data_IF_816092055189
#
_entry.id   IF_816092055189
#
_cell.length_a   1.000
_cell.length_b   1.000
_cell.length_c   1.000
_cell.angle_alpha   90.00
_cell.angle_beta   90.00
_cell.angle_gamma   90.00
#
_symmetry.space_group_name_H-M   'P 1'
#
loop_
_entity.id
_entity.type
_entity.pdbx_description
1 polymer ?
#
# COMPACT_ATOMS: atom_id res chain seq x y z
N UNK A 1 18.14 -13.25 -1.66
CA UNK A 1 17.25 -12.48 -1.39
C UNK A 1 15.97 -13.61 -1.26
N UNK A 2 15.83 -12.83 0.44
CA UNK A 2 14.68 -13.61 0.93
C UNK A 2 12.94 -13.68 -0.25
N UNK A 3 12.63 -14.84 -0.04
CA UNK A 3 11.46 -14.97 -1.09
C UNK A 3 10.26 -14.35 -0.18
N UNK A 4 9.28 -13.36 -1.37
CA UNK A 4 8.35 -12.75 -0.86
C UNK A 4 7.37 -13.27 0.12
N UNK A 5 6.54 -14.11 -0.29
CA UNK A 5 6.16 -15.44 0.65
C UNK A 5 6.56 -15.49 2.04
N UNK A 6 8.12 -15.40 2.14
CA UNK A 6 8.76 -15.26 3.47
C UNK A 6 8.41 -14.01 4.30
N UNK A 7 8.62 -12.97 3.68
CA UNK A 7 8.29 -11.41 4.31
C UNK A 7 6.91 -11.50 4.75
N UNK A 8 6.13 -11.56 3.67
CA UNK A 8 4.71 -12.06 4.16
C UNK A 8 4.33 -12.45 5.41
N UNK A 9 5.10 -13.91 5.12
CA UNK A 9 4.60 -14.21 6.80
C UNK A 9 5.25 -13.55 7.96
N UNK A 10 6.80 -13.51 7.84
CA UNK A 10 6.81 -12.48 8.87
C UNK A 10 6.21 -11.06 9.48
N UNK A 11 5.15 -10.74 8.01
CA UNK A 11 4.77 -9.81 8.44
C UNK A 11 3.64 -9.92 9.42
N UNK A 12 3.11 -10.88 9.07
CA UNK A 12 1.86 -11.51 9.66
C UNK A 12 1.70 -11.69 10.84
N UNK A 13 3.14 -12.38 11.14
CA UNK A 13 3.32 -12.67 12.67
C UNK A 13 3.74 -11.48 13.30
N UNK A 14 4.50 -10.63 13.02
CA UNK A 14 4.35 -9.33 13.58
C UNK A 14 3.46 -8.67 13.92
N UNK A 15 2.50 -8.46 13.09
CA UNK A 15 1.04 -7.96 13.42
C UNK A 15 0.29 -8.66 14.01
N UNK A 16 0.14 -9.81 14.42
CA UNK A 16 -0.47 -11.18 15.33
C UNK A 16 0.18 -10.42 16.77
N UNK A 17 1.67 -10.74 16.79
CA UNK A 17 2.19 -10.43 17.82
C UNK A 17 2.00 -8.96 18.61
N UNK A 18 2.02 -7.72 17.65
CA UNK A 18 1.30 -6.63 18.36
C UNK A 18 0.28 -6.85 19.10
N UNK A 19 -1.13 -7.40 18.34
CA UNK A 19 -2.21 -7.59 18.08
C UNK A 19 -2.42 -7.71 19.52
N UNK A 20 -1.52 -8.91 19.75
CA UNK A 20 -1.54 -10.16 21.46
C UNK A 20 -0.95 -9.21 22.38
N UNK A 21 -0.20 -8.38 22.36
CA UNK A 21 1.09 -8.19 23.34
C UNK A 21 1.88 -8.92 23.49
N UNK A 22 2.51 -10.21 22.23
CA UNK A 22 3.40 -10.57 22.49
C UNK A 22 4.70 -9.97 22.01
N UNK A 23 5.89 -10.16 22.83
CA UNK A 23 7.12 -9.28 22.21
C UNK A 23 8.69 -10.45 21.23
N UNK A 24 8.88 -10.06 20.29
CA UNK A 24 9.33 -10.56 19.16
C UNK A 24 10.67 -10.76 19.40
N UNK A 25 10.99 -11.71 19.35
CA UNK A 25 13.30 -11.97 19.68
C UNK A 25 13.39 -12.62 17.87
N UNK A 26 14.42 -12.02 17.49
CA UNK A 26 14.85 -12.21 16.37
C UNK A 26 16.70 -12.55 16.42
N UNK A 27 17.07 -14.16 16.45
CA UNK A 27 18.25 -14.42 16.65
C UNK A 27 19.02 -14.79 14.98
N UNK A 28 20.17 -15.14 15.09
CA UNK A 28 21.06 -15.40 13.94
C UNK A 28 21.15 -14.58 13.46
N UNK A 29 21.73 -12.92 14.28
CA UNK A 29 21.45 -11.68 13.34
C UNK A 29 23.21 -11.77 13.41
N UNK A 30 23.67 -11.85 11.98
CA UNK A 30 24.72 -11.64 11.53
C UNK A 30 26.02 -10.77 11.09
N UNK A 31 24.52 -9.74 10.08
CA UNK A 31 25.01 -8.77 9.47
C UNK A 31 23.59 -7.66 9.36
N UNK A 32 24.48 -6.28 8.80
CA UNK A 32 23.34 -4.84 8.93
C UNK A 32 21.95 -5.55 8.28
N UNK A 33 22.01 -6.13 6.98
CA UNK A 33 20.64 -6.57 6.88
C UNK A 33 19.49 -6.96 7.36
N UNK A 34 19.88 -8.07 8.01
CA UNK A 34 19.39 -8.64 8.86
C UNK A 34 18.83 -8.07 9.86
N UNK A 35 19.81 -7.22 10.56
CA UNK A 35 19.13 -6.45 11.48
C UNK A 35 18.06 -5.47 11.29
N UNK A 36 18.15 -4.61 9.97
CA UNK A 36 17.21 -3.52 9.33
C UNK A 36 15.94 -5.01 8.93
N UNK A 37 16.12 -5.96 8.63
CA UNK A 37 14.80 -6.73 7.88
C UNK A 37 14.01 -7.31 10.01
N UNK A 38 14.75 -7.53 10.64
CA UNK A 38 14.31 -7.82 12.26
C UNK A 38 13.61 -6.31 12.60
N UNK A 39 14.13 -5.40 12.67
CA UNK A 39 13.76 -4.35 13.20
C UNK A 39 12.41 -3.85 11.85
N UNK A 40 12.63 -4.23 11.08
CA UNK A 40 11.52 -4.11 10.20
C UNK A 40 9.89 -4.83 10.48
N UNK A 41 10.27 -5.48 11.10
CA UNK A 41 9.22 -6.65 11.59
C UNK A 41 8.94 -6.45 13.02
N UNK A 42 9.79 -5.36 13.31
CA UNK A 42 9.04 -5.06 14.75
C UNK A 42 10.05 -5.80 15.91
N UNK A 43 10.82 -6.48 15.44
CA UNK A 43 11.90 -7.04 16.43
C UNK A 43 12.01 -6.24 18.22
N UNK A 44 12.04 -6.57 18.78
CA UNK A 44 11.30 -5.88 20.45
C UNK A 44 12.98 -6.63 21.54
N UNK A 45 13.45 -7.42 20.89
CA UNK A 45 14.84 -8.49 21.43
C UNK A 45 15.31 -8.84 20.00
N UNK A 46 17.07 -8.21 19.86
CA UNK A 46 17.70 -9.07 18.98
C UNK A 46 19.19 -9.71 19.28
N UNK A 47 19.50 -11.22 18.64
CA UNK A 47 20.42 -11.78 19.09
C UNK A 47 21.15 -11.95 18.02
N UNK A 48 22.76 -12.02 18.06
CA UNK A 48 23.34 -12.75 16.83
C UNK A 48 24.85 -12.05 16.62
N UNK A 49 25.47 -12.72 15.87
CA UNK A 49 27.12 -12.74 15.73
C UNK A 49 27.54 -10.73 15.47
N UNK A 50 26.89 -10.76 15.02
CA UNK A 50 26.11 -8.63 14.01
C UNK A 50 26.68 -8.25 15.73
N UNK A 51 26.02 -8.41 16.64
CA UNK A 51 26.38 -7.54 18.61
C UNK A 51 27.31 -8.23 19.25
N UNK A 52 27.40 -9.38 19.09
CA UNK A 52 28.53 -10.04 20.28
C UNK A 52 28.47 -11.70 20.00
N UNK A 53 29.75 -12.57 19.65
CA UNK A 53 29.64 -13.39 19.86
C UNK A 53 29.33 -14.31 21.50
N UNK A 54 28.84 -15.62 21.50
CA UNK A 54 28.78 -16.13 22.74
C UNK A 54 30.43 -16.05 23.55
N UNK A 55 30.50 -15.22 24.42
CA UNK A 55 31.62 -15.46 25.38
C UNK A 55 31.44 -16.23 26.72
N UNK A 56 32.08 -16.32 27.20
CA UNK A 56 32.08 -17.09 28.63
C UNK A 56 31.69 -15.97 29.98
N UNK A 57 32.03 -14.35 29.81
CA UNK A 57 31.72 -13.83 30.99
C UNK A 57 30.37 -12.65 30.11
N UNK A 58 29.65 -11.92 31.09
CA UNK A 58 28.90 -11.09 30.33
C UNK A 58 30.17 -9.52 29.93
N UNK A 59 29.24 -9.31 28.48
CA UNK A 59 29.74 -7.92 27.85
C UNK A 59 29.10 -6.74 28.76
N UNK A 60 30.13 -5.56 28.62
CA UNK A 60 29.66 -4.54 28.92
C UNK A 60 28.83 -3.91 28.32
N UNK A 61 27.60 -3.52 29.22
CA UNK A 61 26.34 -2.80 28.59
C UNK A 61 26.69 -1.41 27.92
N UNK A 62 27.81 -0.93 28.25
CA UNK A 62 27.65 0.56 27.33
C UNK A 62 28.16 0.29 26.18
N UNK A 63 28.86 -0.10 25.65
CA UNK A 63 29.57 -0.62 24.67
C UNK A 63 28.68 -0.79 23.50
N UNK A 64 27.78 -1.95 24.61
CA UNK A 64 26.60 -2.50 23.04
C UNK A 64 25.51 -1.28 23.02
N UNK A 65 25.14 -0.67 24.08
CA UNK A 65 24.48 0.70 23.92
C UNK A 65 24.86 1.88 23.05
N UNK A 66 25.97 2.37 22.81
CA UNK A 66 26.37 2.84 21.67
C UNK A 66 26.27 2.65 20.53
N UNK A 67 26.59 1.25 20.68
CA UNK A 67 26.26 0.79 19.24
C UNK A 67 24.94 0.36 18.79
N UNK A 68 24.39 -0.12 19.41
CA UNK A 68 22.82 0.26 19.04
C UNK A 68 21.90 1.58 19.10
N UNK A 69 22.49 2.54 19.73
CA UNK A 69 22.28 3.85 19.52
C UNK A 69 22.55 4.13 17.37
N UNK A 70 23.96 4.12 17.42
CA UNK A 70 24.11 4.08 16.18
C UNK A 70 23.03 3.68 14.73
N UNK A 71 23.15 2.24 15.54
CA UNK A 71 21.92 1.33 14.83
C UNK A 71 20.36 1.92 14.65
N UNK A 72 20.24 2.36 15.64
CA UNK A 72 18.95 3.24 15.39
C UNK A 72 18.52 4.14 15.05
N UNK A 73 19.48 4.92 14.88
CA UNK A 73 20.00 6.46 13.58
C UNK A 73 19.69 5.93 12.19
N UNK A 74 20.39 5.10 12.00
CA UNK A 74 21.16 4.69 10.56
C UNK A 74 19.87 3.76 10.30
N UNK A 75 18.76 2.94 11.18
CA UNK A 75 18.02 2.37 10.83
C UNK A 75 16.15 3.88 10.76
N UNK A 76 16.64 4.29 11.49
CA UNK A 76 15.35 5.24 11.01
C UNK A 76 15.78 6.13 9.57
N UNK A 77 16.86 6.77 10.00
CA UNK A 77 17.48 7.35 8.60
C UNK A 77 16.83 6.53 7.06
N UNK A 78 17.50 5.89 7.35
CA UNK A 78 16.96 4.70 6.30
C UNK A 78 15.11 4.48 5.76
N UNK A 79 14.71 4.46 7.26
CA UNK A 79 13.02 4.55 6.80
C UNK A 79 12.48 5.63 6.47
N UNK A 80 13.07 6.89 6.82
CA UNK A 80 12.89 8.17 6.36
C UNK A 80 13.09 8.61 5.02
N UNK A 81 14.12 7.43 4.45
CA UNK A 81 14.22 7.94 3.02
C UNK A 81 13.02 7.00 1.99
N UNK A 82 12.79 6.31 2.50
CA UNK A 82 11.98 5.26 1.70
C UNK A 82 10.57 5.88 1.71
N UNK A 83 10.67 6.50 3.06
CA UNK A 83 9.32 7.42 3.25
C UNK A 83 8.55 8.32 2.34
N UNK A 84 10.00 9.16 2.17
CA UNK A 84 10.22 10.28 1.74
C UNK A 84 9.89 9.90 0.17
N UNK A 85 10.52 8.88 -0.49
CA UNK A 85 10.05 8.33 -1.81
C UNK A 85 9.28 7.88 -2.28
N UNK A 86 8.70 6.95 -1.68
CA UNK A 86 7.03 6.68 -1.55
C UNK A 86 6.05 8.18 -1.38
N UNK A 87 6.18 8.72 -0.86
CA UNK A 87 5.30 10.40 -0.56
C UNK A 87 5.57 10.81 -1.99
N UNK A 88 6.61 11.08 -2.40
CA UNK A 88 7.30 11.65 -3.87
C UNK A 88 6.44 11.13 -5.19
N UNK A 89 6.45 9.51 -4.91
CA UNK A 89 5.77 8.73 -6.07
C UNK A 89 4.58 8.77 -5.82
N UNK A 90 3.70 8.76 -4.72
CA UNK A 90 2.39 8.80 -4.75
C UNK A 90 1.67 10.19 -4.95
N UNK A 91 2.76 11.38 -4.49
CA UNK A 91 2.22 12.38 -5.45
C UNK A 91 2.42 12.90 -6.71
N UNK A 92 3.19 12.25 -7.33
CA UNK A 92 3.61 12.15 -8.47
C UNK A 92 2.37 11.75 -9.94
N UNK A 93 1.88 10.32 -8.93
CA UNK A 93 1.16 9.68 -9.72
C UNK A 93 -0.25 10.24 -9.04
N UNK A 94 -0.86 10.77 -8.30
CA UNK A 94 -2.25 11.77 -7.73
C UNK A 94 -2.01 12.92 -8.94
N UNK A 95 -1.03 13.81 -9.10
CA UNK A 95 -1.04 14.62 -9.75
C UNK A 95 -1.53 14.38 -11.66
N UNK A 96 -0.71 12.58 -12.16
CA UNK A 96 -1.26 12.65 -13.34
C UNK A 96 -2.64 12.05 -13.37
N UNK A 97 -2.79 11.24 -11.83
CA UNK A 97 -4.58 11.06 -11.99
C UNK A 97 -5.00 12.20 -12.22
N UNK A 98 -4.95 13.83 -11.62
CA UNK A 98 -5.53 14.74 -11.55
C UNK A 98 -5.83 15.36 -12.69
N UNK A 99 -4.55 15.24 -13.20
CA UNK A 99 -4.59 15.59 -15.17
C UNK A 99 -4.78 14.85 -15.95
N UNK A 100 -5.48 13.80 -16.02
CA UNK A 100 -5.59 12.93 -16.63
C UNK A 100 -7.19 13.30 -17.08
N UNK A 101 -7.44 14.15 -16.74
CA UNK A 101 -8.82 14.60 -16.61
C UNK A 101 -10.34 13.33 -16.32
N UNK A 102 -10.11 12.36 -15.50
CA UNK A 102 -11.23 11.61 -15.71
C UNK A 102 -12.43 12.30 -14.95
N UNK A 103 -13.48 11.54 -15.44
CA UNK A 103 -15.10 12.53 -15.28
C UNK A 103 -15.75 11.41 -15.43
N UNK A 104 -17.04 11.66 -14.14
CA UNK A 104 -17.77 10.41 -14.02
C UNK A 104 -19.54 10.75 -14.20
N UNK A 105 -19.77 10.20 -15.42
CA UNK A 105 -21.10 10.64 -15.50
C UNK A 105 -21.67 10.13 -14.55
N UNK A 106 -22.50 10.62 -13.83
CA UNK A 106 -23.47 9.84 -12.88
C UNK A 106 -24.89 9.75 -12.68
N UNK A 107 -25.48 10.67 -14.34
CA UNK A 107 -27.00 10.96 -14.41
C UNK A 107 -27.38 10.27 -15.20
N UNK A 108 -26.92 9.37 -15.67
CA UNK A 108 -27.28 8.32 -16.34
C UNK A 108 -27.51 6.55 -15.18
N UNK A 109 -28.68 5.88 -16.22
CA UNK A 109 -29.05 4.56 -15.44
C UNK A 109 -27.74 3.63 -15.20
N UNK A 110 -26.70 4.05 -15.95
CA UNK A 110 -25.25 3.04 -15.75
C UNK A 110 -24.63 4.60 -15.81
N UNK A 111 -23.53 4.68 -14.53
CA UNK A 111 -22.72 5.58 -14.88
C UNK A 111 -21.28 5.31 -15.52
N UNK A 112 -21.16 6.49 -16.45
CA UNK A 112 -20.28 6.20 -17.54
C UNK A 112 -18.91 6.98 -17.10
N UNK A 113 -17.82 6.21 -17.05
CA UNK A 113 -16.02 7.58 -17.30
C UNK A 113 -15.79 7.77 -17.96
N UNK A 114 -15.12 9.18 -18.84
CA UNK A 114 -14.55 9.31 -19.61
C UNK A 114 -12.93 9.82 -19.29
N UNK A 115 -11.96 9.51 -20.05
CA UNK A 115 -10.37 10.31 -19.53
C UNK A 115 -10.16 10.98 -20.82
N UNK A 116 -9.95 11.97 -20.54
CA UNK A 116 -9.13 13.18 -21.35
C UNK A 116 -7.98 12.72 -21.66
N UNK A 117 -7.09 12.72 -20.71
CA UNK A 117 -5.70 11.94 -21.49
C UNK A 117 -5.06 10.34 -20.89
N UNK A 118 -5.57 9.71 -21.87
CA UNK A 118 -5.80 8.32 -21.09
C UNK A 118 -4.18 7.85 -21.26
N UNK A 119 -2.92 8.78 -21.80
CA UNK A 119 -1.18 8.15 -21.79
C UNK A 119 -0.58 8.32 -20.88
N UNK A 120 -1.50 9.31 -19.79
CA UNK A 120 -1.02 9.41 -18.37
C UNK A 120 -0.89 8.44 -17.97
N UNK A 121 -2.07 7.82 -17.74
CA UNK A 121 -1.97 6.15 -16.71
C UNK A 121 -2.21 4.65 -17.45
N UNK A 122 -1.71 4.88 -18.53
CA UNK A 122 -1.42 3.81 -19.61
C UNK A 122 -0.15 2.92 -18.91
N UNK A 123 0.68 3.65 -17.90
CA UNK A 123 2.15 3.07 -17.50
C UNK A 123 2.06 2.30 -16.18
N UNK A 124 0.52 2.34 -15.65
CA UNK A 124 0.53 2.54 -13.99
C UNK A 124 -0.94 2.13 -13.40
N UNK A 125 -1.77 2.43 -14.20
CA UNK A 125 -3.08 2.16 -14.00
C UNK A 125 -3.59 1.27 -14.68
N UNK A 126 -4.34 0.14 -13.98
CA UNK A 126 -4.90 -1.40 -14.21
C UNK A 126 -6.36 -1.19 -14.76
N UNK A 127 -6.66 -0.35 -13.92
CA UNK A 127 -8.19 -0.48 -13.96
C UNK A 127 -8.87 1.12 -13.03
N UNK A 128 -10.21 1.00 -13.78
CA UNK A 128 -11.00 2.48 -13.59
C UNK A 128 -12.42 2.13 -12.95
N UNK A 129 -12.81 2.26 -12.27
CA UNK A 129 -14.24 1.90 -11.98
C UNK A 129 -15.29 3.09 -10.91
N UNK A 130 -16.43 2.67 -10.85
CA UNK A 130 -17.29 3.76 -10.23
C UNK A 130 -18.25 2.86 -8.82
N UNK A 131 -18.23 3.28 -7.38
CA UNK A 131 -19.19 2.37 -6.88
C UNK A 131 -19.73 3.66 -6.33
N UNK A 132 -21.26 3.46 -5.88
CA UNK A 132 -22.38 4.29 -4.75
C UNK A 132 -21.59 3.99 -3.71
N UNK A 133 -22.21 4.85 -2.62
CA UNK A 133 -21.35 5.12 -1.11
C UNK A 133 -21.71 3.46 -0.03
N UNK A 134 -22.47 2.58 -0.82
CA UNK A 134 -22.90 1.16 -0.37
C UNK A 134 -21.92 0.00 -0.90
N UNK A 135 -20.91 0.30 -1.73
CA UNK A 135 -20.11 -0.42 -2.51
C UNK A 135 -20.63 -0.69 -3.34
N UNK A 136 -21.85 -1.10 -4.51
CA UNK A 136 -22.03 -1.38 -4.86
C UNK A 136 -21.47 -0.65 -6.28
N UNK A 137 -20.51 -1.29 -7.49
CA UNK A 137 -20.74 -0.86 -8.61
C UNK A 137 -21.69 -0.30 -9.56
N UNK A 138 -21.53 0.88 -10.01
CA UNK A 138 -22.38 1.55 -10.66
C UNK A 138 -22.06 1.89 -12.14
N UNK A 139 -20.25 1.56 -12.28
CA UNK A 139 -19.74 1.89 -13.98
C UNK A 139 -19.07 0.26 -14.40
N UNK A 140 -18.94 0.25 -15.63
CA UNK A 140 -18.05 -1.05 -15.94
C UNK A 140 -17.12 -0.64 -15.49
N UNK A 141 -15.78 -1.81 -15.51
CA UNK A 141 -14.39 -1.40 -15.38
C UNK A 141 -14.14 -1.00 -16.84
N UNK A 142 -13.06 -0.21 -16.25
CA UNK A 142 -12.24 0.72 -17.74
C UNK A 142 -10.52 -0.09 -17.80
N UNK A 143 -10.23 -0.87 -18.59
CA UNK A 143 -8.84 -1.64 -18.32
C UNK A 143 -8.02 -1.29 -19.26
N UNK A 144 -6.91 -1.61 -19.38
CA UNK A 144 -5.86 -1.47 -20.76
C UNK A 144 -6.02 0.45 -21.50
N UNK A 145 -5.57 0.68 -20.03
CA UNK A 145 -6.31 2.51 -20.71
C UNK A 145 -4.78 2.89 -21.41
N UNK A 146 -5.00 3.28 -22.60
CA UNK A 146 -4.70 3.91 -23.60
C UNK A 146 -4.63 4.49 -24.79
N UNK A 147 -3.90 5.07 -25.98
CA UNK A 147 -4.58 6.01 -26.53
C UNK A 147 -5.19 5.50 -27.61
N UNK A 148 -4.93 3.88 -27.91
CA UNK A 148 -5.65 3.14 -29.37
C UNK A 148 -7.10 2.86 -28.60
N UNK A 149 -6.65 2.45 -27.25
CA UNK A 149 -8.36 1.60 -26.86
C UNK A 149 -8.32 1.56 -25.66
N UNK A 150 -9.69 1.25 -25.00
CA UNK A 150 -9.92 1.46 -23.39
C UNK A 150 -10.90 -0.03 -23.69
N UNK A 151 -10.37 -1.39 -22.61
CA UNK A 151 -10.87 -2.33 -22.54
C UNK A 151 -12.18 -1.78 -21.75
N UNK A 152 -13.58 -1.82 -22.04
CA UNK A 152 -14.72 -1.73 -21.00
C UNK A 152 -15.23 -3.00 -20.79
N UNK A 153 -15.75 -3.39 -19.57
CA UNK A 153 -15.99 -4.83 -18.72
C UNK A 153 -17.35 -4.22 -17.87
N UNK A 154 -18.86 -4.63 -18.51
CA UNK A 154 -19.54 -4.43 -17.83
C UNK A 154 -20.26 -5.36 -16.80
N UNK A 155 -19.46 -6.44 -16.84
CA UNK A 155 -19.60 -7.97 -16.23
C UNK A 155 -19.18 -7.52 -14.54
N UNK A 156 -19.07 -6.58 -14.04
CA UNK A 156 -18.64 -6.31 -12.58
C UNK A 156 -19.72 -5.28 -12.36
N UNK A 157 -20.92 -4.64 -13.25
CA UNK A 157 -21.59 -3.89 -12.81
C UNK A 157 -22.57 -4.32 -11.93
N UNK A 158 -22.99 -3.89 -10.88
CA UNK A 158 -24.50 -4.23 -9.40
C UNK A 158 -23.53 -4.99 -8.39
N UNK A 159 -22.27 -5.49 -9.10
CA UNK A 159 -21.17 -6.12 -7.60
C UNK A 159 -21.22 -5.20 -6.94
N UNK A 160 -21.37 -6.34 -5.09
CA UNK A 160 -20.53 -5.36 -4.25
C UNK A 160 -19.72 -5.68 -3.72
N UNK A 161 -18.62 -4.46 -3.26
CA UNK A 161 -16.77 -4.67 -2.70
C UNK A 161 -17.34 -3.90 -1.27
N UNK A 162 -18.49 -4.01 -0.73
CA UNK A 162 -18.12 -3.08 0.64
C UNK A 162 -17.57 -4.67 1.99
N UNK A 163 -17.94 -5.36 1.45
CA UNK A 163 -16.76 -6.56 2.39
C UNK A 163 -15.48 -6.57 1.97
N UNK A 164 -14.57 -6.14 1.00
CA UNK A 164 -13.26 -6.33 0.87
C UNK A 164 -12.47 -4.90 2.11
N UNK A 165 -11.87 -5.33 3.13
CA UNK A 165 -11.08 -4.91 3.97
C UNK A 165 -10.77 -3.03 3.60
N UNK A 166 -10.00 -2.81 2.70
CA UNK A 166 -9.66 -1.49 2.36
C UNK A 166 -10.97 -0.60 1.92
N UNK A 167 -12.14 -0.85 1.78
CA UNK A 167 -13.17 -0.67 0.70
C UNK A 167 -13.85 0.44 2.23
N UNK A 168 -13.90 -0.15 3.56
CA UNK A 168 -14.39 0.57 4.87
C UNK A 168 -13.34 1.80 5.44
N UNK A 169 -12.13 1.42 5.69
CA UNK A 169 -10.98 1.88 5.50
C UNK A 169 -10.96 3.45 4.89
N UNK A 170 -11.40 2.97 3.41
CA UNK A 170 -11.41 4.20 2.81
C UNK A 170 -12.39 4.92 3.24
N UNK A 171 -13.44 4.43 3.31
CA UNK A 171 -15.09 5.23 3.72
C UNK A 171 -15.13 5.78 4.85
N UNK A 172 -14.12 5.09 5.72
CA UNK A 172 -13.83 6.22 6.83
C UNK A 172 -13.02 7.39 6.65
N UNK A 173 -11.56 7.14 5.94
CA UNK A 173 -11.25 8.39 5.50
C UNK A 173 -11.72 9.53 4.92
N UNK A 174 -12.62 8.92 4.04
CA UNK A 174 -13.66 9.72 3.45
C UNK A 174 -14.73 10.80 3.98
N UNK A 175 -14.93 10.38 4.93
CA UNK A 175 -16.15 10.43 5.94
C UNK A 175 -15.25 11.73 6.88
N UNK A 176 -14.24 11.24 7.43
CA UNK A 176 -13.44 12.05 8.22
C UNK A 176 -12.52 13.21 7.76
N UNK A 177 -11.97 13.18 6.50
CA UNK A 177 -11.97 14.00 5.44
C UNK A 177 -12.30 14.64 4.45
N UNK A 178 -13.03 15.73 4.37
CA UNK A 178 -13.72 16.40 3.80
C UNK A 178 -13.04 16.90 2.24
N UNK A 179 -11.81 17.03 2.45
CA UNK A 179 -10.70 17.30 1.46
C UNK A 179 -11.23 16.68 0.35
N UNK A 180 -11.19 17.49 -1.28
CA UNK A 180 -11.25 16.00 -2.25
C UNK A 180 -9.93 15.78 -2.72
N UNK A 181 -8.83 14.53 -1.84
CA UNK A 181 -7.66 14.35 -2.00
C UNK A 181 -8.09 12.73 -2.18
N UNK A 182 -6.97 12.44 -2.85
CA UNK A 182 -6.72 10.89 -3.09
C UNK A 182 -6.99 9.86 -1.85
N UNK A 183 -7.22 8.94 -1.70
CA UNK A 183 -7.31 8.05 -0.43
C UNK A 183 -6.43 6.88 -1.28
N UNK A 184 -5.41 6.49 -0.61
CA UNK A 184 -4.71 5.04 -0.84
C UNK A 184 -4.67 3.90 0.32
N UNK A 185 -5.09 2.88 -0.87
CA UNK A 185 -4.91 1.43 0.24
C UNK A 185 -3.68 1.36 0.63
N UNK A 186 -3.67 0.16 1.07
CA UNK A 186 -2.31 -0.54 1.36
C UNK A 186 -2.11 -1.45 0.21
N UNK A 187 -0.86 -1.90 -0.37
CA UNK A 187 -0.70 -2.97 -1.13
C UNK A 187 -1.64 -4.34 -0.90
N UNK A 188 -2.22 -4.55 -1.97
CA UNK A 188 -3.28 -5.87 -1.78
C UNK A 188 -3.07 -6.39 -3.33
N UNK A 189 -3.14 -7.87 -3.15
CA UNK A 189 -3.52 -9.03 -4.52
C UNK A 189 -4.85 -8.85 -5.18
N UNK A 190 -4.94 -8.47 -6.07
CA UNK A 190 -6.39 -8.48 -6.45
C UNK A 190 -6.57 -9.80 -7.13
N UNK A 191 -7.89 -10.78 -6.61
CA UNK A 191 -8.10 -11.90 -6.53
C UNK A 191 -8.40 -12.41 -7.62
N UNK A 192 -8.30 -11.68 -8.60
CA UNK A 192 -9.12 -12.43 -9.98
C UNK A 192 -8.33 -12.27 -10.92
N UNK A 193 -6.99 -11.03 -10.57
CA UNK A 193 -5.72 -11.41 -11.61
C UNK A 193 -4.50 -11.92 -11.25
N UNK A 194 -4.60 -11.68 -9.57
CA UNK A 194 -3.52 -11.99 -8.91
C UNK A 194 -1.84 -11.13 -8.94
N UNK A 195 -2.47 -9.85 -9.22
CA UNK A 195 -1.93 -8.46 -9.36
C UNK A 195 -1.59 -7.90 -8.17
N UNK A 196 0.20 -7.39 -7.99
CA UNK A 196 -0.07 -6.57 -6.48
C UNK A 196 -0.40 -5.42 -7.29
N UNK A 197 -1.59 -4.87 -6.42
CA UNK A 197 -2.02 -3.23 -6.83
C UNK A 197 -2.71 -2.52 -5.37
N UNK A 198 -2.27 -1.28 -5.42
CA UNK A 198 -2.93 0.08 -4.65
C UNK A 198 -3.99 0.12 -5.37
N UNK A 199 -5.14 0.83 -4.38
CA UNK A 199 -6.29 1.61 -4.98
C UNK A 199 -6.19 2.81 -4.33
N UNK A 200 -6.42 3.79 -5.47
CA UNK A 200 -6.36 5.12 -5.74
C UNK A 200 -8.02 5.27 -5.09
N UNK A 201 -8.54 5.86 -4.52
CA UNK A 201 -9.96 6.20 -4.09
C UNK A 201 -10.35 7.81 -3.87
N UNK A 202 -11.46 8.61 -4.51
CA UNK A 202 -11.74 9.54 -4.64
C UNK A 202 -13.40 9.76 -4.42
N UNK A 203 -14.13 10.85 -3.81
CA UNK A 203 -15.66 11.01 -3.53
C UNK A 203 -15.38 12.10 -4.83
N UNK A 204 -16.66 11.59 -5.94
CA UNK A 204 -16.74 12.55 -7.00
C UNK A 204 -18.49 13.00 -6.88
N UNK A 205 -19.35 12.74 -6.31
CA UNK A 205 -20.38 13.29 -5.66
C UNK A 205 -20.82 13.02 -4.29
N UNK A 206 -21.91 13.00 -4.08
CA UNK A 206 -22.41 12.81 -3.04
C UNK A 206 -23.02 11.24 -2.85
N UNK A 207 -23.29 11.00 -4.13
CA UNK A 207 -23.49 9.65 -3.92
C UNK A 207 -22.58 8.52 -4.98
N UNK A 208 -21.27 8.99 -5.43
CA UNK A 208 -20.28 7.91 -6.49
C UNK A 208 -18.88 7.94 -5.22
N UNK A 209 -17.99 7.04 -5.86
CA UNK A 209 -16.81 7.33 -5.40
C UNK A 209 -16.22 6.50 -6.44
N UNK A 210 -15.22 7.07 -6.91
CA UNK A 210 -14.33 6.52 -8.36
C UNK A 210 -12.91 5.67 -7.78
N UNK A 211 -12.74 4.90 -7.87
CA UNK A 211 -11.53 3.89 -8.05
C UNK A 211 -10.91 3.61 -8.92
N UNK A 212 -9.49 3.56 -8.34
CA UNK A 212 -8.44 3.84 -9.57
C UNK A 212 -7.81 3.11 -9.16
N UNK A 213 -7.60 1.31 -9.60
CA UNK A 213 -6.26 0.11 -9.42
C UNK A 213 -5.11 0.56 -10.09
N UNK A 214 -4.10 0.48 -9.31
CA UNK A 214 -2.63 1.10 -9.94
C UNK A 214 -1.61 0.43 -9.93
N UNK A 215 -0.88 -0.60 -10.32
CA UNK A 215 0.14 -1.67 -9.85
C UNK A 215 0.96 -0.92 -9.47
N UNK A 216 1.52 -1.83 -8.30
CA UNK A 216 2.87 -1.57 -7.18
C UNK A 216 4.15 -1.17 -7.91
N UNK A 217 4.63 0.11 -8.00
CA UNK A 217 5.80 0.49 -8.61
C UNK A 217 6.87 0.33 -7.42
N UNK A 218 7.98 -0.69 -8.15
CA UNK A 218 9.02 -1.02 -6.94
C UNK A 218 9.79 0.47 -6.48
N UNK A 219 10.33 0.67 -5.10
CA UNK A 219 10.63 1.59 -4.84
C UNK A 219 12.36 1.15 -4.14
#
# INVERSE_FOLDING_TARGET
VISRNFQEILFTISRLSESLGCSLLFEGIENETELFQSLTYSARFLQGFYFAEALPNMVGQEELKLRFSAVHECFLNHKRNQLVKRIQLEKELEEKLDLSGIIVNAEEELCSIQIQNPNLLSNFVFRIYATNLIGSQVSPNYMKIGNSSIDIDSSFVGRNWSWRPYFLEQLYKSMKDTRAEWIISNPYYDISYGILLVTYSKKISEQNVLFVDAQVLEY
#
